data_IF_217562582134
#
_entry.id   IF_217562582134
#
_cell.length_a   1.000
_cell.length_b   1.000
_cell.length_c   1.000
_cell.angle_alpha   90.00
_cell.angle_beta   90.00
_cell.angle_gamma   90.00
#
_symmetry.space_group_name_H-M   'P 1'
#
loop_
_entity.id
_entity.type
_entity.pdbx_description
1 polymer ?
#
# COMPACT_ATOMS: atom_id res chain seq x y z
N UNK A 1 0.28 -13.22 0.14
CA UNK A 1 0.38 -11.57 0.36
C UNK A 1 1.30 -10.95 1.78
N UNK A 2 1.63 -12.09 2.77
CA UNK A 2 1.86 -12.15 3.62
C UNK A 2 3.30 -11.55 4.04
N UNK A 3 3.78 -12.07 2.90
CA UNK A 3 5.33 -12.16 2.87
C UNK A 3 5.62 -10.55 2.04
N UNK A 4 4.67 -9.95 1.13
CA UNK A 4 5.22 -8.96 0.56
C UNK A 4 5.17 -7.70 1.45
N UNK A 5 3.97 -8.04 2.52
CA UNK A 5 3.60 -7.21 3.94
C UNK A 5 4.76 -6.93 4.70
N UNK A 6 5.30 -8.21 5.45
CA UNK A 6 6.47 -8.22 6.25
C UNK A 6 7.62 -7.30 5.61
N UNK A 7 7.91 -7.72 4.37
CA UNK A 7 9.28 -7.15 3.40
C UNK A 7 9.13 -5.69 3.74
N UNK A 8 7.95 -5.11 2.90
CA UNK A 8 7.38 -3.54 3.28
C UNK A 8 7.44 -2.73 4.67
N UNK A 9 7.12 -3.95 5.29
CA UNK A 9 7.34 -3.39 7.03
C UNK A 9 8.83 -3.29 7.25
N UNK A 10 10.01 -4.02 6.47
CA UNK A 10 10.92 -4.36 6.85
C UNK A 10 11.70 -2.95 6.09
N UNK A 11 11.49 -2.73 5.03
CA UNK A 11 11.90 -1.92 4.04
C UNK A 11 11.32 -0.02 3.84
N UNK A 12 9.74 -0.70 4.36
CA UNK A 12 9.38 0.61 3.97
C UNK A 12 8.60 1.09 2.38
N UNK A 13 8.50 -0.55 1.61
CA UNK A 13 8.46 -0.62 0.64
C UNK A 13 7.59 -1.66 0.18
N UNK A 14 7.07 -1.15 -0.55
CA UNK A 14 5.66 -2.26 -1.06
C UNK A 14 5.59 -2.34 -2.26
N UNK A 15 5.88 -3.25 -3.21
CA UNK A 15 5.68 -3.86 -4.69
C UNK A 15 4.54 -4.48 -5.07
N UNK A 16 3.79 -4.39 -5.38
CA UNK A 16 2.72 -5.83 -5.99
C UNK A 16 2.21 -5.44 -7.51
N UNK A 17 2.89 -4.64 -8.96
CA UNK A 17 2.97 -4.64 -9.58
C UNK A 17 2.33 -6.20 -10.18
N UNK A 18 1.52 -6.49 -11.39
CA UNK A 18 1.74 -7.55 -12.48
C UNK A 18 0.95 -8.69 -11.49
N UNK A 19 -0.19 -7.91 -10.83
CA UNK A 19 -0.95 -9.58 -10.28
C UNK A 19 -2.15 -8.97 -10.74
N UNK A 20 -2.51 -8.72 -11.74
CA UNK A 20 -4.03 -8.24 -12.13
C UNK A 20 -5.20 -8.27 -11.04
N UNK A 21 -4.16 -7.41 -10.16
CA UNK A 21 -5.43 -6.36 -8.77
C UNK A 21 -6.45 -6.01 -9.79
N UNK A 22 -7.66 -5.44 -8.83
CA UNK A 22 -9.26 -4.91 -9.68
C UNK A 22 -9.31 -3.82 -8.39
N UNK A 23 -8.59 -4.09 -7.31
CA UNK A 23 -8.23 -2.99 -6.11
C UNK A 23 -7.33 -3.74 -5.03
N UNK A 24 -7.19 -2.52 -3.97
CA UNK A 24 -5.90 -2.62 -3.12
C UNK A 24 -6.76 -3.30 -2.42
N UNK A 25 -5.89 -4.20 -1.72
CA UNK A 25 -6.08 -5.31 -0.27
C UNK A 25 -6.12 -4.24 0.99
N UNK A 26 -7.74 -4.43 1.69
CA UNK A 26 -7.31 -3.82 2.80
C UNK A 26 -6.32 -3.82 3.80
N UNK A 27 -5.23 -5.21 3.82
CA UNK A 27 -4.13 -5.24 4.83
C UNK A 27 -3.40 -3.97 4.48
N UNK A 28 -3.17 -3.80 2.82
CA UNK A 28 -2.13 -2.27 2.42
C UNK A 28 -2.63 -1.42 3.50
N UNK A 29 -3.57 -1.04 3.23
CA UNK A 29 -3.75 0.21 3.87
C UNK A 29 -3.95 0.51 5.91
N UNK A 30 -3.97 -0.56 5.93
CA UNK A 30 -3.65 -1.13 7.67
C UNK A 30 -2.57 -1.63 7.91
N UNK A 31 -1.39 -1.38 7.15
CA UNK A 31 -0.03 -2.04 7.16
C UNK A 31 0.58 -1.62 8.30
N UNK A 32 0.16 0.30 8.86
CA UNK A 32 0.85 0.55 10.06
C UNK A 32 0.53 0.09 11.50
N UNK A 33 -1.08 -0.45 10.95
CA UNK A 33 -1.74 -1.04 12.67
C UNK A 33 -1.72 -2.29 12.49
N UNK A 34 -1.24 -3.54 11.76
CA UNK A 34 -1.22 -4.88 11.55
C UNK A 34 -0.10 -5.54 12.14
N UNK A 35 0.60 -4.77 13.49
CA UNK A 35 1.53 -5.78 14.41
C UNK A 35 0.79 -6.52 14.62
N UNK A 36 0.81 -7.98 14.33
CA UNK A 36 0.48 -8.93 14.79
C UNK A 36 1.18 -9.15 16.56
N UNK A 37 0.69 -9.83 17.05
CA UNK A 37 1.31 -10.66 18.04
C UNK A 37 2.77 -11.52 17.82
N UNK A 38 4.01 -10.77 18.45
CA UNK A 38 5.02 -10.86 18.74
C UNK A 38 6.04 -10.53 17.10
N UNK A 39 5.88 -9.66 16.18
CA UNK A 39 6.47 -9.00 15.70
C UNK A 39 6.69 -7.29 16.39
N UNK A 40 7.82 -7.33 16.22
CA UNK A 40 9.24 -6.77 17.15
C UNK A 40 8.75 -4.80 16.02
N UNK A 41 7.68 -3.92 16.90
CA UNK A 41 6.81 -2.90 16.34
C UNK A 41 8.64 -1.92 16.25
N UNK A 42 9.51 -1.95 16.87
CA UNK A 42 10.63 -1.14 16.65
C UNK A 42 11.39 -1.44 15.21
N UNK A 43 11.36 -2.46 15.21
CA UNK A 43 11.38 -2.44 13.67
C UNK A 43 11.19 -2.29 12.78
N UNK A 44 9.55 -1.76 12.93
CA UNK A 44 8.72 -1.80 11.76
C UNK A 44 8.81 -0.31 10.88
N UNK A 45 9.17 -0.31 9.88
CA UNK A 45 9.13 0.66 9.08
C UNK A 45 7.86 1.47 8.60
N UNK A 46 7.56 2.48 8.44
CA UNK A 46 6.35 3.14 8.28
C UNK A 46 6.33 3.07 6.86
N UNK A 47 5.16 2.81 6.16
CA UNK A 47 5.23 2.58 4.81
C UNK A 47 5.54 4.01 3.59
N UNK A 48 6.61 3.87 3.62
CA UNK A 48 6.89 4.96 2.24
C UNK A 48 7.05 5.41 0.81
N UNK A 49 6.78 3.91 0.31
CA UNK A 49 6.67 3.68 -1.26
C UNK A 49 5.80 2.22 -1.57
N UNK A 50 4.93 2.86 -2.07
CA UNK A 50 3.41 1.99 -2.93
C UNK A 50 3.11 1.72 -4.30
N UNK A 51 3.86 0.90 -4.94
CA UNK A 51 4.36 0.08 -5.91
C UNK A 51 2.85 -0.43 -6.52
N UNK A 52 2.27 0.00 -7.70
CA UNK A 52 0.72 -0.63 -8.08
C UNK A 52 0.74 -0.85 -9.36
N UNK A 53 1.77 -0.64 -10.16
CA UNK A 53 1.97 -0.58 -11.47
C UNK A 53 1.48 -1.79 -12.24
N UNK A 54 0.86 -1.69 -13.49
CA UNK A 54 0.59 -2.69 -13.91
C UNK A 54 -0.27 -4.05 -13.18
N UNK A 55 -1.70 -3.28 -13.10
CA UNK A 55 -2.41 -4.19 -12.76
C UNK A 55 -3.68 -3.69 -13.07
N UNK A 56 -5.01 -3.81 -13.08
CA UNK A 56 -6.27 -3.49 -12.95
C UNK A 56 -7.41 -2.27 -12.14
N UNK A 57 -6.83 -1.71 -11.33
CA UNK A 57 -7.09 -0.86 -10.57
C UNK A 57 -7.98 -0.11 -11.09
N UNK A 58 -9.13 0.03 -10.81
CA UNK A 58 -10.39 0.60 -10.74
C UNK A 58 -10.72 2.03 -10.27
N UNK A 59 -10.79 1.69 -8.70
CA UNK A 59 -10.62 2.51 -7.78
C UNK A 59 -9.76 2.59 -6.14
N UNK A 60 -9.47 3.85 -5.96
CA UNK A 60 -8.69 3.64 -4.22
C UNK A 60 -9.68 4.33 -3.43
N UNK A 61 -9.47 3.82 -2.61
CA UNK A 61 -10.40 3.98 -1.20
C UNK A 61 -9.59 5.23 -0.64
N UNK A 62 -10.59 5.98 0.31
CA UNK A 62 -9.98 7.00 1.01
C UNK A 62 -9.28 6.41 2.58
N UNK A 63 -9.09 5.09 2.67
CA UNK A 63 -8.20 4.78 3.92
C UNK A 63 -6.55 4.71 3.47
N UNK A 64 -6.48 4.98 1.98
CA UNK A 64 -5.01 5.43 1.44
C UNK A 64 -4.40 6.66 2.53
N UNK A 65 -5.22 7.45 3.47
CA UNK A 65 -5.01 8.77 4.40
C UNK A 65 -4.39 8.20 5.26
N UNK A 66 -4.37 6.56 5.78
CA UNK A 66 -3.76 5.91 6.69
C UNK A 66 -2.30 5.44 6.38
N UNK A 67 -1.79 5.91 5.04
CA UNK A 67 -0.59 5.86 4.82
C UNK A 67 0.07 7.27 4.89
N UNK A 68 0.40 7.74 6.13
CA UNK A 68 0.88 9.42 6.43
C UNK A 68 2.13 9.25 6.13
N UNK A 69 2.86 8.13 6.10
CA UNK A 69 4.55 8.60 5.62
C UNK A 69 4.25 8.44 3.96
N UNK A 70 3.16 7.98 3.27
CA UNK A 70 3.54 7.46 1.90
C UNK A 70 4.37 8.53 1.37
N UNK A 71 5.12 8.63 0.41
CA UNK A 71 5.85 9.93 -0.33
C UNK A 71 6.10 9.32 -1.52
N UNK A 72 5.92 8.24 -2.37
CA UNK A 72 5.59 7.71 -3.71
C UNK A 72 4.84 6.46 -3.70
N UNK A 73 3.60 7.18 -4.52
CA UNK A 73 2.75 6.27 -5.22
C UNK A 73 2.81 6.02 -6.67
N UNK A 74 2.81 4.77 -7.02
CA UNK A 74 2.89 4.62 -8.49
C UNK A 74 1.63 4.28 -8.65
N UNK A 75 1.02 4.33 -9.75
CA UNK A 75 -0.03 3.63 -9.98
C UNK A 75 -0.58 3.57 -11.55
N UNK A 76 0.91 3.60 -11.98
CA UNK A 76 0.92 3.52 -14.10
C UNK A 76 0.35 2.51 -14.29
N UNK A 77 -0.21 2.29 -15.25
CA UNK A 77 -0.73 1.18 -16.39
C UNK A 77 -2.29 0.58 -14.92
N UNK A 78 -2.52 1.14 -14.41
CA UNK A 78 -4.11 1.15 -14.47
C UNK A 78 -5.40 1.52 -15.18
N UNK A 79 -6.97 0.86 -14.53
CA UNK A 79 -8.11 1.56 -15.03
C UNK A 79 -8.61 2.61 -14.14
N UNK A 80 -7.71 3.51 -12.90
CA UNK A 80 -8.21 4.25 -12.35
C UNK A 80 -9.41 5.37 -13.47
N UNK A 81 -10.18 5.62 -12.81
CA UNK A 81 -11.27 6.60 -13.07
C UNK A 81 -11.25 7.69 -12.39
N UNK A 82 -10.82 8.08 -11.65
CA UNK A 82 -10.94 9.05 -9.72
C UNK A 82 -9.56 8.64 -9.14
N UNK A 83 -9.34 9.92 -8.37
CA UNK A 83 -8.25 9.43 -7.49
C UNK A 83 -9.32 10.04 -5.59
N UNK A 84 -8.82 9.01 -4.65
CA UNK A 84 -10.10 9.92 -3.64
C UNK A 84 -8.99 10.85 -3.18
N UNK A 85 -9.56 11.53 -2.17
CA UNK A 85 -9.32 12.97 -1.50
C UNK A 85 -7.78 12.56 -1.05
N UNK A 86 -7.66 11.63 -0.29
CA UNK A 86 -6.51 11.46 0.45
C UNK A 86 -5.46 11.07 -0.27
N UNK A 87 -5.12 11.75 -1.73
CA UNK A 87 -4.32 11.66 -2.62
C UNK A 87 -3.63 12.58 -2.83
N UNK A 88 -2.59 13.38 -1.73
CA UNK A 88 -2.17 15.17 -1.74
C UNK A 88 -3.07 15.59 -0.38
N UNK A 89 -3.43 15.41 0.37
CA UNK A 89 -3.75 15.48 1.80
C UNK A 89 -2.57 15.58 2.61
#
# INVERSE_FOLDING_TARGET
>A
MDRALKAARASGSLILSNRSLRDVPNEVYKISDALGEGEKWWEAVELQKLILAHNEIELLKEDLRNLTQLTVLNLSNNKLQDLPSAVGE
#
